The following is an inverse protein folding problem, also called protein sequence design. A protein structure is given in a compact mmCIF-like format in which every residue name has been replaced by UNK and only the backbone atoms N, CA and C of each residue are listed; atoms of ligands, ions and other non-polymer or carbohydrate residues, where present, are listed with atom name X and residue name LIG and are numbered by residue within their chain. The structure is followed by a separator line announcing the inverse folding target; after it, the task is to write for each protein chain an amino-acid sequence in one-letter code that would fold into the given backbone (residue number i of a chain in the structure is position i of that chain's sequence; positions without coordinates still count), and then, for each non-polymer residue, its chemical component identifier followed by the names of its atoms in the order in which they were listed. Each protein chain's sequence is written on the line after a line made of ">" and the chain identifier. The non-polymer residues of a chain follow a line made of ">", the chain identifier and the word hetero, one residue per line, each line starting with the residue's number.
data_IF_776788738066
#
_entry.id   IF_776788738066
#
_cell.length_a   1.000
_cell.length_b   1.000
_cell.length_c   1.000
_cell.angle_alpha   90.00
_cell.angle_beta   90.00
_cell.angle_gamma   90.00
#
_symmetry.space_group_name_H-M   'P 1'
#
loop_
_entity.id
_entity.type
_entity.pdbx_description
1 polymer ?
#
# COMPACT_ATOMS: atom_id res chain seq x y z
N UNK A 1 -30.16 33.20 -29.04
CA UNK A 1 -29.42 33.15 -27.44
C UNK A 1 -29.68 32.11 -27.34
N UNK A 2 -29.48 30.44 -26.75
CA UNK A 2 -29.18 29.69 -26.24
C UNK A 2 -28.09 29.37 -25.35
N UNK A 3 -28.09 29.31 -23.59
CA UNK A 3 -26.97 28.71 -23.43
C UNK A 3 -26.69 27.63 -22.89
N UNK A 4 -26.15 27.18 -23.36
CA UNK A 4 -25.46 25.77 -22.86
C UNK A 4 -25.25 25.85 -21.46
N UNK A 5 -26.08 25.65 -20.16
CA UNK A 5 -25.94 25.34 -19.00
C UNK A 5 -24.34 24.17 -19.08
N UNK A 6 -23.78 24.34 -19.04
CA UNK A 6 -22.32 23.89 -18.40
C UNK A 6 -22.37 23.16 -17.31
N UNK A 7 -22.29 21.63 -17.12
CA UNK A 7 -22.11 20.53 -16.54
C UNK A 7 -21.22 21.12 -15.11
N UNK A 8 -21.69 21.40 -14.13
CA UNK A 8 -21.23 21.64 -13.06
C UNK A 8 -19.80 20.43 -12.34
N UNK A 9 -18.99 20.95 -12.33
CA UNK A 9 -18.07 19.68 -12.36
C UNK A 9 -18.18 18.77 -11.29
N UNK A 10 -18.77 17.44 -11.24
CA UNK A 10 -19.18 16.53 -10.64
C UNK A 10 -18.44 16.33 -9.31
N UNK A 11 -18.37 16.49 -7.83
CA UNK A 11 -17.79 16.43 -6.94
C UNK A 11 -17.36 15.15 -7.02
N UNK A 12 -15.78 14.94 -6.34
CA UNK A 12 -15.39 13.60 -6.44
C UNK A 12 -15.75 13.16 -5.19
N UNK A 13 -16.20 11.59 -5.36
CA UNK A 13 -17.07 10.90 -4.17
C UNK A 13 -15.72 10.48 -3.59
N UNK A 14 -16.11 9.91 -1.43
CA UNK A 14 -14.89 9.04 -1.35
C UNK A 14 -14.48 7.76 -2.44
N UNK A 15 -15.65 7.37 -3.22
CA UNK A 15 -15.30 6.06 -3.97
C UNK A 15 -14.09 6.62 -5.07
N UNK A 16 -14.15 7.24 -5.43
CA UNK A 16 -13.50 7.78 -6.23
C UNK A 16 -11.85 8.44 -5.79
N UNK A 17 -11.76 8.81 -4.54
CA UNK A 17 -10.49 9.25 -4.21
C UNK A 17 -9.89 7.31 -3.71
N UNK A 18 -10.73 6.83 -2.98
CA UNK A 18 -9.96 5.00 -2.81
C UNK A 18 -9.45 4.29 -4.23
N UNK A 19 -10.60 4.73 -5.06
CA UNK A 19 -10.48 4.08 -6.23
C UNK A 19 -8.97 4.04 -7.22
N UNK A 20 -8.65 5.69 -6.68
CA UNK A 20 -7.35 5.91 -6.92
C UNK A 20 -6.36 5.02 -6.88
N UNK A 21 -6.49 4.54 -5.71
CA UNK A 21 -5.42 2.94 -4.88
C UNK A 21 -5.75 2.17 -4.55
N UNK A 22 -6.64 1.55 -4.51
CA UNK A 22 -7.27 0.37 -5.04
C UNK A 22 -8.11 -0.03 -6.00
N UNK A 23 -7.55 0.22 -7.00
CA UNK A 23 -7.73 0.12 -8.66
C UNK A 23 -7.94 -1.37 -9.16
N UNK A 24 -7.72 -2.67 -8.22
CA UNK A 24 -7.78 -4.18 -9.09
C UNK A 24 -9.29 -4.54 -8.85
N UNK A 25 -9.83 -5.08 -9.54
CA UNK A 25 -11.16 -6.28 -9.36
C UNK A 25 -10.93 -6.55 -7.72
N UNK A 26 -11.84 -6.86 -7.31
CA UNK A 26 -12.12 -7.36 -5.82
C UNK A 26 -11.66 -8.90 -6.04
N UNK A 27 -12.08 -9.63 -7.28
CA UNK A 27 -11.75 -10.50 -7.19
C UNK A 27 -10.55 -10.89 -8.37
N UNK A 28 -9.67 -10.18 -8.14
CA UNK A 28 -8.28 -9.93 -8.36
C UNK A 28 -7.60 -11.22 -8.66
N UNK A 29 -7.28 -12.02 -7.71
CA UNK A 29 -6.98 -13.58 -7.27
C UNK A 29 -7.84 -14.75 -8.50
N UNK A 30 -8.94 -14.32 -8.73
CA UNK A 30 -9.23 -15.05 -10.25
C UNK A 30 -9.26 -14.34 -11.26
N UNK A 31 -8.87 -13.38 -11.75
CA UNK A 31 -9.22 -12.40 -12.92
C UNK A 31 -7.09 -11.83 -12.71
N UNK A 32 -6.60 -12.18 -12.31
CA UNK A 32 -4.87 -11.78 -12.12
C UNK A 32 -4.11 -11.79 -13.26
N UNK A 33 -4.80 -11.97 -14.61
CA UNK A 33 -3.84 -11.66 -15.98
C UNK A 33 -3.57 -10.17 -15.75
N UNK A 34 -2.15 -9.67 -16.26
CA UNK A 34 -1.86 -10.89 -17.11
C UNK A 34 -0.50 -11.59 -16.65
N UNK A 35 -0.65 -11.35 -14.81
CA UNK A 35 0.57 -11.55 -14.02
C UNK A 35 0.78 -13.39 -13.84
N UNK A 36 1.52 -13.58 -13.60
CA UNK A 36 2.21 -14.61 -12.68
C UNK A 36 2.25 -14.87 -11.55
N UNK A 37 1.53 -15.77 -10.64
CA UNK A 37 1.01 -15.89 -9.03
C UNK A 37 2.47 -16.77 -8.79
N UNK A 38 3.49 -15.90 -7.19
CA UNK A 38 4.67 -16.35 -6.95
C UNK A 38 4.17 -17.33 -6.21
N UNK A 39 4.46 -18.26 -5.94
CA UNK A 39 4.63 -19.59 -4.63
C UNK A 39 5.56 -19.26 -3.99
N UNK A 40 5.88 -19.57 -2.88
CA UNK A 40 6.86 -20.27 -2.20
C UNK A 40 6.73 -21.37 -1.38
N UNK A 41 7.12 -22.60 -2.34
CA UNK A 41 6.89 -23.85 -1.68
C UNK A 41 7.36 -24.03 -0.18
N UNK A 42 6.80 -25.28 0.77
CA UNK A 42 5.48 -25.75 0.37
C UNK A 42 4.28 -25.14 0.53
N UNK A 43 4.55 -23.58 0.78
CA UNK A 43 3.04 -22.97 0.81
C UNK A 43 2.08 -22.83 -0.25
N UNK A 44 1.43 -23.37 -1.00
CA UNK A 44 0.37 -23.33 -2.15
C UNK A 44 -0.01 -21.79 -2.52
N UNK A 45 -0.52 -20.99 -1.82
CA UNK A 45 -1.46 -19.94 -1.60
C UNK A 45 -0.10 -19.08 -2.37
N UNK A 46 -1.02 -18.01 -3.31
CA UNK A 46 0.30 -16.39 -4.19
C UNK A 46 0.82 -15.84 -3.17
N UNK A 47 2.29 -15.88 -3.49
CA UNK A 47 2.67 -15.04 -2.18
C UNK A 47 3.08 -13.33 -2.66
N UNK A 48 2.63 -13.23 -3.86
CA UNK A 48 2.57 -12.30 -5.08
C UNK A 48 2.23 -12.39 -6.62
N UNK A 49 2.15 -11.32 -6.99
CA UNK A 49 2.29 -11.44 -8.38
C UNK A 49 2.82 -11.08 -9.66
N UNK A 50 3.87 -11.50 -10.24
CA UNK A 50 4.93 -11.28 -11.09
C UNK A 50 4.53 -10.73 -12.86
N UNK A 51 4.77 -9.65 -12.85
CA UNK A 51 4.47 -9.11 -14.31
C UNK A 51 5.42 -9.79 -15.27
N UNK A 52 4.64 -10.55 -16.25
CA UNK A 52 5.48 -10.90 -17.85
C UNK A 52 6.74 -10.63 -18.05
N UNK A 53 7.01 -9.08 -18.02
CA UNK A 53 7.71 -8.51 -18.45
C UNK A 53 9.31 -8.49 -17.59
N UNK A 54 8.85 -8.71 -16.07
CA UNK A 54 9.45 -8.79 -14.99
C UNK A 54 10.05 -10.62 -15.15
N UNK A 55 9.09 -11.64 -15.41
CA UNK A 55 9.72 -13.21 -15.79
C UNK A 55 10.24 -13.28 -16.15
N UNK A 56 10.69 -12.51 -17.61
CA UNK A 56 11.13 -12.47 -19.01
C UNK A 56 12.14 -12.22 -18.61
N UNK A 57 12.41 -11.15 -18.14
CA UNK A 57 13.82 -9.90 -17.58
C UNK A 57 14.60 -11.49 -16.74
N UNK A 58 14.06 -11.35 -15.31
CA UNK A 58 14.54 -10.69 -14.03
C UNK A 58 15.39 -12.54 -14.21
N UNK A 59 16.86 -12.12 -13.72
CA UNK A 59 17.73 -13.25 -13.66
C UNK A 59 17.44 -14.62 -12.56
N UNK A 60 16.36 -15.06 -12.41
CA UNK A 60 15.52 -16.21 -11.43
C UNK A 60 17.06 -17.36 -11.39
N UNK A 61 17.13 -17.38 -10.44
CA UNK A 61 18.22 -18.49 -9.62
C UNK A 61 17.39 -19.73 -10.40
N UNK A 62 18.26 -20.73 -9.62
CA UNK A 62 18.17 -21.89 -10.24
C UNK A 62 16.98 -22.60 -8.98
N UNK A 63 16.82 -22.45 -7.72
CA UNK A 63 15.64 -22.40 -6.69
C UNK A 63 14.91 -22.02 -7.16
N UNK A 64 14.58 -21.30 -8.15
CA UNK A 64 13.30 -21.06 -9.04
C UNK A 64 12.45 -21.80 -10.49
N UNK A 65 11.58 -22.00 -10.69
CA UNK A 65 10.92 -22.69 -11.64
C UNK A 65 9.90 -21.64 -12.20
N UNK A 66 9.57 -22.06 -13.22
CA UNK A 66 8.76 -20.76 -14.33
C UNK A 66 7.87 -21.74 -14.87
N UNK A 67 6.58 -21.99 -14.81
CA UNK A 67 5.50 -22.72 -14.96
C UNK A 67 4.52 -21.77 -15.90
N UNK A 68 5.07 -21.36 -17.44
CA UNK A 68 4.58 -21.02 -18.43
C UNK A 68 2.98 -20.93 -18.61
N UNK A 69 2.21 -22.30 -18.49
CA UNK A 69 1.03 -23.03 -18.58
C UNK A 69 -0.02 -22.58 -17.79
N UNK A 70 0.59 -22.91 -16.28
CA UNK A 70 -0.06 -22.13 -15.14
C UNK A 70 0.43 -20.44 -14.80
N UNK A 71 1.34 -20.36 -15.46
CA UNK A 71 1.79 -18.83 -15.18
C UNK A 71 2.26 -18.85 -13.69
N UNK A 72 3.19 -19.58 -13.07
CA UNK A 72 3.72 -19.34 -11.83
C UNK A 72 5.06 -19.33 -12.12
N UNK A 73 5.58 -18.30 -11.10
CA UNK A 73 6.90 -18.36 -10.64
C UNK A 73 6.91 -18.83 -9.35
N UNK A 74 7.75 -20.11 -9.01
CA UNK A 74 7.56 -20.71 -8.24
C UNK A 74 9.28 -21.01 -7.26
N UNK A 75 9.54 -20.47 -5.60
CA UNK A 75 10.67 -20.92 -4.88
C UNK A 75 10.44 -21.82 -4.64
N UNK A 76 11.18 -23.23 -4.72
CA UNK A 76 11.22 -24.31 -4.51
C UNK A 76 11.44 -24.62 -2.73
N UNK A 77 11.08 -25.59 -2.34
CA UNK A 77 11.39 -26.11 -0.97
C UNK A 77 12.58 -25.59 -0.30
N UNK A 78 12.80 -24.88 0.79
CA UNK A 78 13.90 -25.32 1.94
C UNK A 78 14.94 -26.29 1.63
N UNK A 79 16.08 -25.92 1.43
CA UNK A 79 17.07 -27.40 2.12
C UNK A 79 16.82 -27.47 3.67
N UNK A 80 17.32 -28.52 4.15
CA UNK A 80 17.00 -29.22 5.14
C UNK A 80 18.13 -28.20 6.09
N UNK A 81 17.18 -28.21 7.13
CA UNK A 81 17.49 -27.16 8.15
C UNK A 81 17.51 -25.60 7.63
N UNK A 82 16.61 -24.79 6.83
CA UNK A 82 17.01 -23.74 6.47
C UNK A 82 15.34 -23.82 6.61
N UNK A 83 14.91 -22.24 7.43
CA UNK A 83 13.66 -21.92 7.46
C UNK A 83 13.37 -21.34 6.47
N UNK A 84 11.94 -21.36 5.91
CA UNK A 84 11.16 -20.41 4.47
C UNK A 84 11.73 -19.47 4.11
N UNK A 85 11.66 -18.42 5.20
CA UNK A 85 12.02 -16.56 5.35
C UNK A 85 13.61 -16.95 4.82
N UNK A 86 14.26 -17.86 5.93
CA UNK A 86 15.74 -17.35 4.87
C UNK A 86 16.11 -18.10 3.73
N UNK A 87 15.12 -19.11 3.24
CA UNK A 87 16.08 -19.80 1.93
C UNK A 87 15.35 -18.54 0.85
N UNK A 88 14.13 -18.17 1.25
CA UNK A 88 13.44 -17.05 0.34
C UNK A 88 14.06 -15.50 0.21
N UNK A 89 14.95 -14.97 1.27
CA UNK A 89 15.58 -13.94 1.59
C UNK A 89 16.93 -14.35 0.57
N UNK A 90 17.99 -15.54 0.66
CA UNK A 90 18.68 -15.70 -0.25
C UNK A 90 17.80 -15.55 -1.64
N UNK A 91 17.30 -16.58 -1.88
CA UNK A 91 16.98 -16.62 -3.02
C UNK A 91 16.71 -15.66 -4.10
N UNK A 92 16.13 -14.36 -4.00
CA UNK A 92 15.36 -12.99 -3.83
C UNK A 92 17.14 -12.34 -3.75
N UNK A 93 17.58 -11.64 -2.70
CA UNK A 93 19.18 -11.36 -3.11
C UNK A 93 19.79 -11.95 -4.34
N UNK A 94 19.70 -13.47 -4.27
CA UNK A 94 20.45 -13.41 -5.76
C UNK A 94 19.96 -13.39 -6.67
N UNK A 95 18.49 -13.14 -6.95
CA UNK A 95 17.79 -12.61 -8.22
C UNK A 95 18.47 -10.88 -7.97
N UNK A 96 17.69 -10.45 -7.39
CA UNK A 96 18.06 -8.65 -7.24
C UNK A 96 19.86 -8.26 -7.72
N UNK A 97 20.80 -8.73 -6.76
CA UNK A 97 22.28 -9.17 -7.37
C UNK A 97 22.02 -8.97 -8.45
N UNK A 98 21.65 -10.36 -9.13
CA UNK A 98 22.23 -10.40 -10.39
C UNK A 98 21.83 -9.37 -11.52
N UNK A 99 20.00 -9.05 -11.26
CA UNK A 99 19.91 -8.09 -11.76
C UNK A 99 20.53 -6.89 -11.82
N UNK A 100 20.64 -6.21 -10.56
CA UNK A 100 21.44 -4.87 -10.07
C UNK A 100 23.08 -4.83 -11.16
N UNK A 101 23.79 -6.22 -10.76
CA UNK A 101 24.68 -6.17 -11.74
C UNK A 101 25.03 -6.24 -13.42
N UNK A 102 23.47 -6.74 -14.09
CA UNK A 102 23.31 -6.47 -15.44
C UNK A 102 22.23 -5.00 -15.48
N UNK A 103 22.23 -4.21 -14.76
CA UNK A 103 21.62 -3.26 -14.85
C UNK A 103 20.07 -3.34 -15.38
N UNK A 104 19.62 -4.53 -15.30
CA UNK A 104 17.88 -4.44 -15.87
C UNK A 104 16.81 -4.01 -15.48
N UNK A 105 16.87 -3.29 -14.40
CA UNK A 105 15.68 -2.73 -13.94
C UNK A 105 15.92 -0.97 -13.10
N UNK A 106 15.41 0.06 -14.04
CA UNK A 106 16.23 1.74 -13.56
C UNK A 106 15.80 1.51 -12.06
N UNK A 107 14.67 1.25 -11.27
CA UNK A 107 14.26 1.43 -9.68
C UNK A 107 14.95 0.47 -8.83
N UNK A 108 15.67 -0.65 -9.37
CA UNK A 108 16.52 -1.47 -8.50
C UNK A 108 17.93 -0.85 -8.54
N UNK A 109 18.16 0.07 -7.81
CA UNK A 109 19.52 1.30 -7.95
C UNK A 109 20.35 1.18 -6.70
N UNK A 110 20.16 0.06 -5.79
CA UNK A 110 20.92 0.39 -4.51
C UNK A 110 20.42 0.78 -3.03
N UNK A 111 19.11 2.15 -3.28
CA UNK A 111 18.78 2.75 -1.98
C UNK A 111 17.42 2.56 -2.04
N UNK A 112 17.20 1.38 -0.74
CA UNK A 112 16.35 0.52 -0.81
C UNK A 112 15.95 -0.58 0.34
N UNK A 113 16.64 0.49 1.87
CA UNK A 113 16.30 0.40 2.96
C UNK A 113 16.37 1.33 3.87
N UNK A 114 15.36 1.64 4.43
CA UNK A 114 14.87 2.54 5.52
C UNK A 114 14.19 2.38 6.44
N UNK A 115 14.63 2.25 7.54
CA UNK A 115 14.05 1.83 8.78
C UNK A 115 13.76 3.35 9.83
N UNK A 116 13.09 3.96 9.65
CA UNK A 116 12.59 5.03 10.44
C UNK A 116 11.29 5.03 11.14
N UNK A 117 11.48 6.06 12.20
CA UNK A 117 10.95 6.41 13.49
C UNK A 117 9.58 7.69 12.85
N UNK A 118 9.07 7.51 12.08
CA UNK A 118 8.57 8.35 10.96
C UNK A 118 8.09 9.79 12.17
N UNK A 119 7.67 9.51 13.33
CA UNK A 119 6.42 10.55 14.25
C UNK A 119 8.36 11.69 15.33
N UNK A 120 9.08 10.57 15.24
CA UNK A 120 10.26 11.71 15.78
C UNK A 120 11.28 12.10 15.28
N UNK A 121 11.46 11.68 14.19
CA UNK A 121 12.23 11.97 12.68
C UNK A 121 11.72 13.33 12.34
N UNK A 122 10.43 12.65 11.55
CA UNK A 122 9.40 13.61 10.95
C UNK A 122 8.92 15.15 11.17
N UNK A 123 7.99 14.85 12.65
CA UNK A 123 7.42 15.78 13.06
C UNK A 123 8.23 16.74 14.37
N UNK A 124 9.28 16.30 14.98
CA UNK A 124 10.08 16.49 15.97
C UNK A 124 9.17 16.61 17.41
N UNK A 125 8.74 15.32 17.27
CA UNK A 125 7.64 15.24 18.66
C UNK A 125 8.55 13.99 19.98
N UNK A 126 8.66 14.66 21.17
CA UNK A 126 8.72 14.05 21.99
C UNK A 126 8.74 12.29 22.42
N UNK A 127 9.78 11.26 21.99
CA UNK A 127 9.54 10.10 22.06
C UNK A 127 8.48 9.67 23.24
N UNK A 128 8.80 10.76 24.40
CA UNK A 128 8.37 10.03 25.84
C UNK A 128 6.79 10.50 25.39
N UNK A 129 6.53 11.87 24.40
CA UNK A 129 5.03 12.16 24.33
C UNK A 129 4.56 11.26 23.25
N UNK A 130 5.23 10.57 22.05
CA UNK A 130 4.72 9.49 21.21
C UNK A 130 4.10 8.66 22.21
N UNK A 131 5.40 7.88 22.54
CA UNK A 131 4.88 6.43 23.59
C UNK A 131 3.71 6.87 24.56
N UNK A 132 3.50 7.84 25.37
CA UNK A 132 2.23 7.83 26.03
C UNK A 132 0.96 8.05 25.50
N UNK A 133 0.75 8.52 24.61
CA UNK A 133 -0.36 9.18 23.88
C UNK A 133 -1.01 8.22 22.36
N UNK A 134 0.12 7.60 21.89
CA UNK A 134 -0.13 6.93 20.34
C UNK A 134 -1.15 5.77 20.42
N UNK A 135 -2.24 5.35 20.14
CA UNK A 135 -2.57 4.30 20.19
C UNK A 135 -3.40 3.79 19.06
N UNK A 136 -2.97 2.41 18.71
CA UNK A 136 -3.38 1.38 17.52
C UNK A 136 -5.04 1.62 17.17
N UNK A 137 -5.15 2.10 15.99
CA UNK A 137 -6.63 2.47 15.55
C UNK A 137 -6.93 1.16 14.44
N UNK A 138 -6.11 0.61 13.95
CA UNK A 138 -6.42 0.11 13.03
C UNK A 138 -5.58 -0.69 11.77
N UNK A 139 -6.23 -1.31 11.01
CA UNK A 139 -5.39 -1.07 9.55
C UNK A 139 -6.54 -0.59 8.43
N UNK A 140 -5.64 -0.34 7.33
CA UNK A 140 -6.46 0.18 5.92
C UNK A 140 -5.74 -0.93 5.05
N UNK A 141 -6.57 -1.84 4.31
CA UNK A 141 -5.80 -2.46 3.43
C UNK A 141 -6.47 -2.10 1.88
N UNK A 142 -5.48 -2.12 0.81
CA UNK A 142 -5.42 -1.80 -0.15
C UNK A 142 -4.92 -2.56 -1.33
N UNK A 143 -5.24 -2.77 -2.68
CA UNK A 143 -4.82 -3.43 -3.88
C UNK A 143 -4.41 -2.37 -4.98
N UNK A 144 -3.63 -2.34 -5.53
CA UNK A 144 -3.24 -1.52 -6.99
C UNK A 144 -2.35 -2.35 -7.93
N UNK A 145 -2.90 -1.70 -9.11
CA UNK A 145 -2.01 -2.02 -10.46
C UNK A 145 -1.57 -0.21 -10.69
N UNK A 146 -0.44 0.05 -10.61
CA UNK A 146 0.67 1.20 -11.01
C UNK A 146 0.33 1.45 -12.13
N UNK A 147 -0.25 2.45 -12.73
CA UNK A 147 -0.79 2.94 -14.03
C UNK A 147 0.36 2.95 -15.16
N UNK A 148 1.74 3.63 -14.70
CA UNK A 148 2.88 3.88 -15.75
C UNK A 148 3.60 2.60 -15.69
N UNK A 149 3.76 1.40 -14.53
CA UNK A 149 4.55 0.45 -15.31
C UNK A 149 3.63 -0.69 -14.95
N UNK A 150 2.46 -0.93 -14.83
CA UNK A 150 1.32 -2.08 -14.69
C UNK A 150 1.91 -2.89 -13.85
N UNK A 151 2.42 -2.45 -12.56
CA UNK A 151 2.92 -3.69 -11.43
C UNK A 151 1.99 -3.40 -10.47
N UNK A 152 1.34 -4.90 -9.79
CA UNK A 152 0.69 -5.30 -8.76
C UNK A 152 1.15 -4.83 -7.52
N UNK A 153 0.57 -3.87 -6.37
CA UNK A 153 1.02 -3.98 -5.17
C UNK A 153 -0.03 -3.99 -4.69
N UNK A 154 0.04 -4.48 -3.48
CA UNK A 154 -0.86 -4.95 -2.49
C UNK A 154 -0.39 -4.34 -0.80
N UNK A 155 -1.53 -2.97 -0.37
CA UNK A 155 -0.57 -2.55 0.83
C UNK A 155 -1.35 -2.83 2.13
N UNK A 156 -0.83 -3.06 3.25
CA UNK A 156 -1.24 -2.76 4.70
C UNK A 156 -0.62 -1.43 5.31
N UNK A 157 -1.27 -0.62 5.64
CA UNK A 157 -1.35 0.62 6.09
C UNK A 157 -1.36 0.32 7.99
N UNK A 158 -0.92 -0.02 8.34
CA UNK A 158 -1.48 -0.01 10.35
C UNK A 158 -1.17 1.83 10.45
N UNK A 159 -2.73 1.73 10.95
CA UNK A 159 -3.15 3.37 11.38
C UNK A 159 -3.14 3.48 12.92
N UNK A 160 -2.50 4.44 13.35
CA UNK A 160 -2.20 5.49 14.75
C UNK A 160 -3.13 6.16 14.85
N UNK A 161 -4.08 6.48 15.95
CA UNK A 161 -4.18 7.86 16.55
C UNK A 161 -3.18 8.29 17.37
N UNK A 162 -3.08 9.87 17.39
CA UNK A 162 -2.20 10.01 18.56
C UNK A 162 -2.94 11.55 18.61
N UNK A 163 -3.96 12.26 19.82
CA UNK A 163 -4.41 13.04 20.25
C UNK A 163 -3.13 13.91 21.05
N UNK A 164 -3.16 15.26 20.19
CA UNK A 164 -1.92 16.01 20.61
C UNK A 164 -2.80 17.17 21.69
N UNK A 165 -1.66 17.45 22.43
CA UNK A 165 -1.96 18.46 23.54
C UNK A 165 -2.32 19.92 23.10
N UNK A 166 -3.34 20.81 23.24
CA UNK A 166 -3.01 22.19 22.29
C UNK A 166 -1.66 23.12 22.60
N UNK A 167 -0.77 22.89 23.78
CA UNK A 167 0.72 23.28 23.36
C UNK A 167 1.73 22.72 22.46
N UNK A 168 1.52 22.05 21.99
CA UNK A 168 2.12 20.77 21.46
C UNK A 168 1.88 21.14 20.03
N UNK A 169 3.03 21.83 19.13
CA UNK A 169 2.55 22.05 17.74
C UNK A 169 4.00 21.52 16.69
N UNK A 170 3.88 20.45 16.22
CA UNK A 170 4.70 19.68 15.00
C UNK A 170 5.49 20.67 14.87
N UNK A 171 7.08 20.11 14.20
CA UNK A 171 7.71 20.74 13.31
C UNK A 171 8.67 19.98 12.47
N UNK A 172 8.89 20.40 11.38
CA UNK A 172 10.09 19.72 10.43
C UNK A 172 11.11 19.42 11.03
N UNK A 173 11.54 18.10 11.20
CA UNK A 173 12.40 17.66 12.26
C UNK A 173 13.52 17.26 11.36
N UNK A 174 13.13 16.41 9.75
CA UNK A 174 14.49 16.50 8.33
C UNK A 174 13.97 17.38 7.42
N UNK A 175 14.34 16.62 6.50
CA UNK A 175 14.08 17.49 5.05
C UNK A 175 13.37 16.85 4.29
N UNK A 176 11.86 16.39 4.66
CA UNK A 176 11.37 15.12 4.46
C UNK A 176 9.92 15.86 4.43
N UNK A 177 9.94 16.39 5.67
CA UNK A 177 8.69 17.78 5.69
C UNK A 177 8.81 19.29 5.21
N UNK A 178 8.21 19.66 4.60
CA UNK A 178 8.58 21.05 4.21
C UNK A 178 7.27 21.93 5.46
N UNK A 179 6.28 21.45 5.55
CA UNK A 179 5.51 22.08 6.61
C UNK A 179 4.22 21.20 7.28
N UNK A 180 3.94 21.85 8.91
CA UNK A 180 2.58 21.51 9.06
C UNK A 180 1.78 21.67 9.03
N UNK A 181 0.41 21.81 8.59
CA UNK A 181 -0.43 22.90 8.56
C UNK A 181 -2.04 22.02 9.53
N UNK A 182 -2.29 22.46 10.42
CA UNK A 182 -3.78 22.35 11.37
C UNK A 182 -4.82 22.53 10.22
N UNK A 183 -5.70 21.78 10.10
CA UNK A 183 -6.91 21.68 9.05
C UNK A 183 -8.00 20.82 10.04
N UNK A 184 -9.00 21.97 10.16
CA UNK A 184 -10.08 21.57 10.64
C UNK A 184 -11.27 20.10 9.38
N UNK A 185 -11.99 19.17 9.95
CA UNK A 185 -12.56 18.01 9.29
C UNK A 185 -13.36 18.52 7.50
N UNK A 186 -13.79 19.59 7.77
CA UNK A 186 -14.36 20.19 6.57
C UNK A 186 -13.65 20.46 5.46
N UNK A 187 -12.87 21.53 6.10
CA UNK A 187 -11.53 21.67 5.28
C UNK A 187 -10.56 20.93 4.36
N UNK A 188 -10.49 19.90 5.41
CA UNK A 188 -9.43 18.51 5.15
C UNK A 188 -10.21 17.73 3.56
N UNK A 189 -11.70 17.51 4.02
CA UNK A 189 -12.36 17.01 3.15
C UNK A 189 -12.89 17.70 1.66
N UNK A 190 -12.43 19.45 1.86
CA UNK A 190 -12.67 20.13 0.43
C UNK A 190 -11.38 19.56 -0.13
N UNK A 191 -9.94 19.61 0.69
CA UNK A 191 -8.35 19.44 0.11
C UNK A 191 -8.29 18.12 -0.69
N UNK A 192 -9.25 16.79 0.06
CA UNK A 192 -9.17 15.88 -0.83
C UNK A 192 -9.95 15.92 -2.21
N UNK A 193 -10.85 16.72 -1.84
CA UNK A 193 -11.94 16.80 -3.30
C UNK A 193 -11.29 17.51 -4.17
N UNK A 194 -10.26 18.11 -3.96
CA UNK A 194 -9.62 19.01 -4.56
C UNK A 194 -8.41 18.38 -4.83
N UNK A 195 -7.96 17.30 -4.34
CA UNK A 195 -6.60 16.40 -4.76
C UNK A 195 -5.92 16.87 -4.72
N UNK A 196 -5.32 17.24 -3.34
CA UNK A 196 -4.16 18.29 -2.79
C UNK A 196 -3.35 17.66 -1.85
N UNK A 197 -3.82 16.22 -1.72
CA UNK A 197 -2.87 14.97 -1.30
C UNK A 197 -2.61 14.15 -2.17
N UNK A 198 -1.38 13.64 -1.47
CA UNK A 198 -1.11 12.20 -2.17
C UNK A 198 -2.25 11.15 -1.96
N UNK A 199 -2.49 10.63 -3.04
CA UNK A 199 -3.64 9.88 -3.22
C UNK A 199 -3.82 8.70 -2.28
N UNK A 200 -2.47 8.26 -2.19
CA UNK A 200 -2.50 7.03 -0.78
C UNK A 200 -2.66 7.27 0.80
N UNK A 201 -2.72 8.67 1.10
CA UNK A 201 -3.24 9.64 2.55
C UNK A 201 -4.51 8.97 2.22
N UNK A 202 -5.44 9.93 1.73
CA UNK A 202 -6.87 9.77 1.49
C UNK A 202 -7.30 8.55 2.13
N UNK A 203 -7.45 7.26 1.67
CA UNK A 203 -8.37 5.92 2.59
C UNK A 203 -8.13 5.97 4.16
N UNK A 204 -6.52 6.84 4.25
CA UNK A 204 -6.44 6.92 6.29
C UNK A 204 -7.08 7.82 6.34
N UNK A 205 -7.70 9.08 5.97
CA UNK A 205 -7.96 10.05 5.96
C UNK A 205 -9.83 9.82 6.42
N UNK A 206 -9.78 8.86 5.39
CA UNK A 206 -11.36 8.53 5.49
C UNK A 206 -12.09 7.61 6.56
N UNK A 207 -10.79 6.48 6.93
CA UNK A 207 -10.88 5.85 8.06
C UNK A 207 -10.94 6.92 9.45
N UNK A 208 -9.81 7.03 9.14
CA UNK A 208 -10.26 8.48 10.60
C UNK A 208 -11.90 8.90 10.60
N UNK A 209 -11.83 9.75 9.58
CA UNK A 209 -13.31 10.04 9.57
C UNK A 209 -14.33 9.70 9.91
N UNK A 210 -14.67 8.41 9.40
CA UNK A 210 -15.42 7.18 9.67
C UNK A 210 -15.55 6.90 10.79
N UNK A 211 -13.94 6.84 11.78
CA UNK A 211 -13.72 6.37 13.24
C UNK A 211 -14.65 7.19 14.21
N UNK A 212 -13.98 8.82 13.63
CA UNK A 212 -15.16 9.49 14.23
C UNK A 212 -16.00 9.92 14.44
N UNK A 213 -17.11 9.62 13.78
CA UNK A 213 -18.36 9.87 12.80
C UNK A 213 -18.44 11.01 12.47
N UNK A 214 -17.32 11.86 11.53
CA UNK A 214 -17.14 12.74 11.08
C UNK A 214 -17.71 12.45 9.25
N UNK A 215 -17.77 11.05 9.11
CA UNK A 215 -18.65 10.40 8.14
C UNK A 215 -19.83 9.23 8.80
N UNK A 216 -20.70 9.25 8.18
CA UNK A 216 -21.75 8.99 8.89
C UNK A 216 -22.97 8.05 7.99
N UNK A 217 -23.47 6.66 8.11
CA UNK A 217 -24.60 5.90 6.72
C UNK A 217 -25.48 7.07 6.57
N UNK A 218 -25.95 8.14 6.93
CA UNK A 218 -27.02 9.59 7.02
C UNK A 218 -26.55 10.28 5.66
N UNK A 219 -24.84 10.46 5.83
CA UNK A 219 -24.56 11.40 5.21
C UNK A 219 -23.72 10.91 3.72
N UNK A 220 -23.79 9.75 3.94
CA UNK A 220 -22.90 9.11 2.77
C UNK A 220 -23.09 8.30 2.07
N UNK A 221 -23.81 8.20 1.25
CA UNK A 221 -24.53 6.85 0.23
C UNK A 221 -23.91 5.73 -0.02
N UNK A 222 -22.83 5.69 -0.63
CA UNK A 222 -22.09 4.47 -0.44
C UNK A 222 -21.61 3.92 0.64
N UNK A 223 -21.87 4.14 1.78
CA UNK A 223 -20.66 4.40 2.82
C UNK A 223 -20.29 2.83 3.46
N UNK A 224 -21.37 1.58 2.78
CA UNK A 224 -20.67 0.45 3.22
C UNK A 224 -19.99 -0.06 2.28
N UNK A 225 -20.13 0.54 1.04
CA UNK A 225 -18.70 0.37 -0.09
C UNK A 225 -17.70 1.00 0.23
N UNK A 226 -17.75 2.14 0.65
CA UNK A 226 -16.70 2.79 1.09
C UNK A 226 -15.74 2.25 2.50
N UNK A 227 -16.43 1.61 3.26
CA UNK A 227 -15.99 1.03 4.55
C UNK A 227 -15.50 -0.18 3.99
N UNK A 228 -16.25 -1.17 3.18
CA UNK A 228 -15.62 -2.49 2.67
C UNK A 228 -14.03 -2.21 1.79
N UNK A 229 -14.03 -1.24 1.03
CA UNK A 229 -13.10 -0.98 0.10
C UNK A 229 -11.85 -0.64 1.14
N UNK A 230 -11.86 0.15 2.21
CA UNK A 230 -10.97 0.20 3.60
C UNK A 230 -10.35 -1.02 3.86
N UNK A 231 -10.77 -2.20 3.92
CA UNK A 231 -10.22 -3.25 4.41
C UNK A 231 -10.62 -4.58 3.51
N UNK A 232 -10.27 -4.18 2.57
CA UNK A 232 -10.07 -5.08 1.17
C UNK A 232 -8.98 -6.35 2.09
N UNK A 233 -9.63 -7.25 1.14
CA UNK A 233 -9.10 -8.75 1.59
C UNK A 233 -8.57 -8.74 0.55
N UNK A 234 -6.78 -8.97 0.92
CA UNK A 234 -5.52 -9.16 0.10
C UNK A 234 -5.28 -10.19 -0.49
N UNK A 235 -5.13 -10.50 -2.03
CA UNK A 235 -4.90 -11.67 -2.39
C UNK A 235 -3.41 -12.55 -2.68
N UNK A 236 -3.21 -12.11 -1.06
CA UNK A 236 -1.86 -12.49 -0.53
C UNK A 236 -2.02 -13.09 0.56
N UNK A 237 -1.24 -14.14 1.48
CA UNK A 237 -1.37 -14.29 2.92
C UNK A 237 -0.95 -12.95 3.64
N UNK A 238 -1.86 -12.59 4.65
CA UNK A 238 -1.35 -11.57 6.02
C UNK A 238 -1.37 -12.59 7.16
N UNK A 239 -1.24 -13.93 7.05
CA UNK A 239 -0.80 -14.43 8.51
C UNK A 239 0.51 -14.95 8.19
N UNK A 240 1.38 -15.44 9.34
CA UNK A 240 2.37 -16.04 9.16
C UNK A 240 2.00 -17.81 9.10
N UNK A 241 2.85 -18.93 8.92
CA UNK A 241 2.35 -19.72 8.99
C UNK A 241 3.09 -20.62 9.97
N UNK A 242 3.72 -20.10 11.04
CA UNK A 242 3.66 -20.49 12.53
C UNK A 242 2.91 -20.50 13.02
N UNK A 243 2.11 -21.34 14.46
CA UNK A 243 1.21 -21.10 14.96
C UNK A 243 1.42 -20.15 16.13
#
# INVERSE_FOLDING_TARGET
>A
MSSSAGDAPQRTSLLDLITRVDNVPLDFEQQCEPFYRLVLAPDPRPHGYVHPDTVAKMPWPASFSIDHERRRVCLEAPPAGMTLSAHANAAFQQAIDAAIARDLFPTVNGMHSEHFLVAVEEASLPEALVAARVRSAGAVTLANRNAKTGLFHSEILYVYDMELPPDVTPLPGDDEVEEFVLMGCAELRDCMARGEFKPNVCPVMIDFLIRHGEITPEQERDYVDVCARLRRKLPVPTTSDEP
#
